data_IF_366889458527
#
_entry.id   IF_366889458527
#
_cell.length_a   1.000
_cell.length_b   1.000
_cell.length_c   1.000
_cell.angle_alpha   90.00
_cell.angle_beta   90.00
_cell.angle_gamma   90.00
#
_symmetry.space_group_name_H-M   'P 1'
#
loop_
_entity.id
_entity.type
_entity.pdbx_description
1 polymer ?
#
# COMPACT_ATOMS: atom_id res chain seq x y z
N UNK A 1 0.85 2.15 -13.79
CA UNK A 1 1.11 0.78 -13.23
C UNK A 1 2.19 1.47 -11.86
N UNK A 2 1.41 0.93 -10.91
CA UNK A 2 2.97 1.47 -9.43
C UNK A 2 3.40 -0.40 -9.27
N UNK A 3 4.54 -0.45 -9.44
CA UNK A 3 5.25 -1.42 -9.30
C UNK A 3 6.09 -1.09 -7.83
N UNK A 4 6.13 -2.47 -6.68
CA UNK A 4 6.92 -2.52 -5.67
C UNK A 4 8.06 -4.00 -5.66
N UNK A 5 9.27 -3.41 -5.49
CA UNK A 5 9.94 -4.49 -5.79
C UNK A 5 10.34 -4.74 -3.94
N UNK A 6 10.74 -5.98 -4.31
CA UNK A 6 10.64 -7.29 -2.99
C UNK A 6 12.09 -8.12 -3.23
N UNK A 7 13.09 -7.61 -2.28
CA UNK A 7 14.15 -8.52 -2.16
C UNK A 7 14.06 -10.04 -0.89
N UNK A 8 14.47 -10.81 -1.44
CA UNK A 8 13.91 -11.90 -0.74
C UNK A 8 15.19 -12.88 -0.92
N UNK A 9 15.69 -13.47 0.50
CA UNK A 9 16.83 -14.33 0.32
C UNK A 9 16.13 -15.12 0.90
N UNK A 10 17.12 -16.21 0.01
CA UNK A 10 17.12 -18.09 0.38
C UNK A 10 18.64 -18.74 1.24
N UNK A 11 18.44 -19.75 1.38
CA UNK A 11 19.51 -20.49 2.03
C UNK A 11 20.12 -21.41 0.45
N UNK A 12 21.05 -20.75 -0.12
CA UNK A 12 22.20 -21.25 -1.30
C UNK A 12 21.83 -22.47 -1.38
N UNK A 13 21.86 -24.03 -0.71
CA UNK A 13 21.69 -24.94 -0.66
C UNK A 13 19.96 -24.95 -1.50
N UNK A 14 19.06 -24.51 -0.85
CA UNK A 14 17.62 -24.52 -1.55
C UNK A 14 17.88 -23.70 -2.96
N UNK A 15 18.25 -22.93 -3.17
CA UNK A 15 18.32 -21.99 -4.15
C UNK A 15 19.28 -22.92 -5.25
N UNK A 16 20.13 -23.85 -5.06
CA UNK A 16 21.02 -24.81 -5.89
C UNK A 16 19.80 -25.74 -6.31
N UNK A 17 19.53 -26.83 -5.27
CA UNK A 17 18.43 -27.78 -5.67
C UNK A 17 16.93 -27.12 -6.56
N UNK A 18 16.64 -25.90 -6.22
CA UNK A 18 15.93 -25.58 -7.05
C UNK A 18 16.68 -25.30 -8.85
N UNK A 19 17.34 -25.13 -8.25
CA UNK A 19 17.82 -24.73 -10.17
C UNK A 19 18.39 -26.00 -10.61
N UNK A 20 18.53 -26.91 -10.04
CA UNK A 20 18.66 -28.18 -10.59
C UNK A 20 17.20 -28.38 -11.00
N UNK A 21 16.06 -28.52 -10.20
CA UNK A 21 14.77 -28.98 -10.86
C UNK A 21 13.80 -27.63 -10.56
N UNK A 22 13.40 -27.76 -12.01
CA UNK A 22 11.93 -27.01 -12.38
C UNK A 22 10.53 -26.94 -11.37
N UNK A 23 10.20 -28.21 -10.95
CA UNK A 23 9.20 -28.28 -10.15
C UNK A 23 9.83 -27.68 -8.66
N UNK A 24 10.99 -27.65 -8.07
CA UNK A 24 11.46 -27.18 -6.99
C UNK A 24 11.54 -25.26 -6.77
N UNK A 25 11.43 -25.30 -8.13
CA UNK A 25 11.69 -23.77 -8.24
C UNK A 25 10.30 -23.40 -8.12
N UNK A 26 9.21 -23.66 -8.68
CA UNK A 26 8.17 -23.65 -9.11
C UNK A 26 7.49 -23.59 -7.51
N UNK A 27 7.80 -24.51 -6.82
CA UNK A 27 7.31 -24.20 -5.24
C UNK A 27 8.07 -23.50 -4.70
N UNK A 28 9.18 -23.41 -4.68
CA UNK A 28 9.68 -21.62 -3.88
C UNK A 28 8.99 -20.72 -4.50
N UNK A 29 8.72 -20.53 -5.18
CA UNK A 29 8.20 -19.14 -5.90
C UNK A 29 7.06 -18.98 -5.60
N UNK A 30 5.93 -20.41 -5.36
CA UNK A 30 4.80 -19.98 -4.70
C UNK A 30 4.92 -19.89 -2.94
N UNK A 31 5.93 -20.58 -2.63
CA UNK A 31 5.84 -20.30 -1.19
C UNK A 31 6.26 -19.08 -1.13
N UNK A 32 7.43 -18.40 -1.91
CA UNK A 32 7.67 -16.64 -1.83
C UNK A 32 6.43 -16.13 -1.32
N UNK A 33 5.14 -15.97 -2.53
CA UNK A 33 4.51 -15.22 -3.12
C UNK A 33 3.16 -15.66 -2.05
N UNK A 34 3.18 -16.74 -1.52
CA UNK A 34 2.46 -16.81 -0.12
C UNK A 34 2.95 -15.86 1.14
N UNK A 35 4.27 -16.30 1.38
CA UNK A 35 5.16 -15.92 2.16
C UNK A 35 4.70 -13.97 2.23
N UNK A 36 4.98 -13.44 0.92
CA UNK A 36 4.77 -11.95 0.18
C UNK A 36 3.15 -11.68 0.82
N UNK A 37 2.44 -12.71 0.44
CA UNK A 37 1.04 -12.12 0.63
C UNK A 37 0.64 -12.05 2.41
N UNK A 38 0.85 -13.07 2.86
CA UNK A 38 0.71 -13.41 4.66
C UNK A 38 1.64 -11.65 5.16
N UNK A 39 2.59 -11.93 4.59
CA UNK A 39 3.60 -10.67 5.56
C UNK A 39 3.18 -9.58 5.11
N UNK A 40 2.97 -8.92 3.47
CA UNK A 40 2.96 -7.85 3.07
C UNK A 40 1.11 -7.56 3.13
N UNK A 41 0.15 -8.10 3.49
CA UNK A 41 -1.19 -8.39 3.69
C UNK A 41 -1.86 -7.90 1.56
N UNK A 42 -0.90 -8.29 0.65
CA UNK A 42 -1.12 -8.25 -0.11
C UNK A 42 -1.91 -9.26 -0.84
N UNK A 43 -3.00 -9.17 -1.54
CA UNK A 43 -3.56 -9.87 -3.01
C UNK A 43 -3.01 -10.47 -3.90
N UNK A 44 -2.20 -11.23 -4.06
CA UNK A 44 -1.16 -11.38 -5.08
C UNK A 44 -2.01 -12.32 -5.98
N UNK A 45 -1.82 -12.32 -7.12
CA UNK A 45 -2.91 -13.58 -7.99
C UNK A 45 -1.81 -14.58 -8.20
N UNK A 46 -1.83 -15.42 -8.14
CA UNK A 46 -1.26 -16.61 -8.04
C UNK A 46 -0.69 -17.11 -9.59
N UNK A 47 -1.59 -16.10 -10.20
CA UNK A 47 -1.02 -16.58 -11.65
C UNK A 47 0.69 -15.44 -11.85
N UNK A 48 1.68 -16.02 -11.16
CA UNK A 48 2.99 -15.60 -11.93
C UNK A 48 3.80 -15.95 -12.81
N UNK A 49 4.46 -14.91 -13.66
CA UNK A 49 5.56 -15.03 -15.12
C UNK A 49 6.65 -15.16 -14.48
N UNK A 50 7.21 -16.26 -14.46
CA UNK A 50 8.97 -15.81 -14.53
C UNK A 50 9.49 -15.50 -15.36
N UNK A 51 9.46 -14.00 -15.97
CA UNK A 51 10.47 -13.66 -16.61
C UNK A 51 12.06 -13.95 -17.23
N UNK A 52 11.58 -14.60 -18.46
CA UNK A 52 13.44 -15.19 -18.11
C UNK A 52 14.53 -14.35 -19.00
N UNK A 53 14.68 -12.92 -19.06
CA UNK A 53 15.08 -12.24 -19.61
C UNK A 53 16.66 -12.13 -19.05
N UNK A 54 17.28 -12.85 -20.19
CA UNK A 54 18.93 -12.09 -19.78
C UNK A 54 19.29 -10.73 -19.73
N UNK A 55 19.08 -9.85 -18.43
CA UNK A 55 19.45 -8.45 -18.29
C UNK A 55 20.62 -7.83 -18.98
N UNK A 56 19.74 -7.11 -19.44
CA UNK A 56 20.66 -6.25 -20.54
C UNK A 56 21.19 -5.28 -20.37
N UNK A 57 22.33 -4.86 -19.44
CA UNK A 57 22.78 -3.78 -18.57
C UNK A 57 23.09 -3.86 -16.80
N UNK A 58 23.05 -2.52 -16.21
CA UNK A 58 23.33 -3.32 -14.94
C UNK A 58 21.80 -3.45 -14.29
N UNK A 59 21.79 -4.12 -12.99
CA UNK A 59 20.94 -4.46 -11.98
C UNK A 59 20.74 -3.43 -11.32
N UNK A 60 21.61 -2.70 -10.82
CA UNK A 60 21.28 -1.01 -10.54
C UNK A 60 20.12 -0.16 -11.27
N UNK A 61 20.66 -0.12 -12.74
CA UNK A 61 19.68 0.43 -13.36
C UNK A 61 18.18 -0.02 -13.56
N UNK A 62 18.23 -1.17 -13.69
CA UNK A 62 17.01 -1.94 -13.87
C UNK A 62 16.31 -1.98 -12.33
N UNK A 63 16.74 -1.93 -11.41
CA UNK A 63 16.59 -1.55 -9.89
C UNK A 63 15.51 0.30 -9.86
N UNK A 64 16.58 0.74 -10.65
CA UNK A 64 16.25 2.25 -10.42
C UNK A 64 15.27 2.50 -11.37
N UNK A 65 15.63 2.21 -12.38
CA UNK A 65 14.31 2.61 -13.59
C UNK A 65 12.41 1.57 -12.88
N UNK A 66 12.75 0.86 -12.36
CA UNK A 66 11.33 0.17 -11.66
C UNK A 66 11.27 0.98 -10.00
N UNK A 67 12.30 1.68 -9.73
CA UNK A 67 12.08 2.01 -8.67
C UNK A 67 11.57 3.80 -8.70
N UNK A 68 11.63 4.41 -10.14
CA UNK A 68 11.97 5.54 -10.33
C UNK A 68 10.50 5.91 -10.97
N UNK A 69 9.90 4.93 -12.16
CA UNK A 69 8.29 5.44 -12.33
C UNK A 69 7.51 5.62 -11.89
N UNK A 70 7.68 5.57 -10.12
CA UNK A 70 6.79 5.47 -9.20
C UNK A 70 7.28 7.16 -8.66
N UNK A 71 8.29 8.00 -9.06
CA UNK A 71 8.69 9.35 -8.78
C UNK A 71 9.05 9.97 -9.87
N UNK A 72 7.45 10.83 -10.21
CA UNK A 72 7.70 12.44 -10.56
C UNK A 72 8.08 13.12 -9.47
N UNK A 73 9.47 13.54 -9.65
CA UNK A 73 9.79 14.59 -8.94
C UNK A 73 10.71 15.81 -10.43
N UNK A 74 10.57 17.09 -9.73
CA UNK A 74 10.47 17.63 -10.17
C UNK A 74 12.23 18.36 -11.07
N UNK A 75 11.82 18.76 -12.10
CA UNK A 75 12.59 19.92 -12.52
C UNK A 75 14.25 19.65 -12.84
N UNK A 76 14.70 19.37 -13.95
CA UNK A 76 16.40 19.79 -14.10
C UNK A 76 15.76 20.96 -14.99
N UNK A 77 16.34 22.20 -14.81
CA UNK A 77 16.12 23.43 -15.63
C UNK A 77 16.85 23.20 -16.80
N UNK A 78 15.77 24.08 -17.66
CA UNK A 78 16.79 24.36 -18.98
C UNK A 78 15.33 25.75 -19.45
N UNK A 79 15.12 27.05 -19.97
CA UNK A 79 14.07 27.56 -20.25
C UNK A 79 13.96 27.86 -21.91
N UNK A 80 13.63 26.82 -22.57
CA UNK A 80 13.19 27.30 -23.93
C UNK A 80 11.33 26.97 -24.38
N UNK A 81 10.21 27.39 -23.86
CA UNK A 81 9.08 27.47 -24.68
C UNK A 81 8.58 26.89 -25.51
N UNK A 82 7.94 25.34 -24.94
CA UNK A 82 7.04 24.84 -25.65
C UNK A 82 5.64 24.59 -24.81
N UNK A 83 4.61 25.36 -24.89
CA UNK A 83 3.13 25.60 -23.89
C UNK A 83 2.15 24.12 -23.91
N UNK A 84 2.21 23.42 -23.20
CA UNK A 84 1.77 22.17 -23.12
C UNK A 84 -0.12 22.15 -23.13
N UNK A 85 -0.62 21.31 -23.97
CA UNK A 85 -1.70 21.23 -24.24
C UNK A 85 -3.18 21.54 -22.91
N UNK A 86 -2.63 21.05 -21.82
CA UNK A 86 -3.29 21.15 -20.61
C UNK A 86 -3.54 22.76 -20.39
N UNK A 87 -2.94 23.98 -20.86
CA UNK A 87 -2.78 25.00 -20.20
C UNK A 87 -3.76 25.81 -20.87
N UNK A 88 -4.30 25.47 -22.45
CA UNK A 88 -5.17 25.91 -23.16
C UNK A 88 -6.62 25.68 -22.46
N UNK A 89 -6.48 24.49 -22.15
CA UNK A 89 -8.09 23.56 -21.39
C UNK A 89 -8.34 24.24 -20.37
N UNK A 90 -7.97 25.08 -19.20
CA UNK A 90 -8.12 25.48 -18.30
C UNK A 90 -8.65 27.11 -18.37
N UNK A 91 -8.24 27.90 -19.70
CA UNK A 91 -8.51 28.91 -19.96
C UNK A 91 -10.10 29.51 -20.50
N UNK A 92 -11.18 28.28 -20.72
CA UNK A 92 -12.69 28.63 -20.83
C UNK A 92 -13.24 27.94 -20.16
N UNK A 93 -13.66 28.25 -19.20
CA UNK A 93 -15.09 28.55 -18.60
C UNK A 93 -15.00 28.83 -16.79
N UNK A 94 -15.64 29.70 -16.79
CA UNK A 94 -16.62 30.62 -15.54
C UNK A 94 -17.75 31.34 -16.38
N UNK A 95 -19.21 30.65 -15.58
CA UNK A 95 -20.19 31.72 -15.24
C UNK A 95 -20.88 31.25 -15.97
N UNK A 96 -22.49 31.36 -15.44
CA UNK A 96 -23.24 31.61 -14.51
C UNK A 96 -24.52 30.87 -14.38
N UNK A 97 -24.97 30.14 -13.21
CA UNK A 97 -26.64 30.23 -12.95
C UNK A 97 -27.62 29.51 -13.62
N UNK A 98 -28.39 29.02 -12.40
CA UNK A 98 -29.18 28.05 -13.11
C UNK A 98 -30.48 29.24 -12.66
N UNK A 99 -32.05 29.52 -13.49
CA UNK A 99 -32.83 28.81 -12.92
C UNK A 99 -33.59 28.65 -14.49
N UNK A 100 -34.27 26.66 -13.93
CA UNK A 100 -35.73 25.94 -14.49
C UNK A 100 -36.90 27.30 -14.91
N UNK A 101 -37.97 26.92 -15.66
CA UNK A 101 -38.79 25.56 -16.06
C UNK A 101 -39.27 25.87 -17.49
N UNK A 102 -39.20 24.19 -18.38
CA UNK A 102 -40.48 24.30 -19.28
C UNK A 102 -40.76 22.32 -18.98
N UNK A 103 -42.13 22.04 -18.59
CA UNK A 103 -43.37 21.28 -18.24
C UNK A 103 -43.92 21.46 -19.61
N UNK A 104 -44.45 19.89 -20.24
CA UNK A 104 -45.40 19.68 -21.23
C UNK A 104 -45.15 18.40 -20.71
N UNK A 105 -45.94 17.35 -20.23
CA UNK A 105 -47.14 16.79 -20.34
C UNK A 105 -47.21 15.33 -21.33
N UNK A 106 -47.39 13.95 -20.97
CA UNK A 106 -48.64 13.05 -20.68
C UNK A 106 -48.46 12.66 -21.74
N UNK A 107 -48.18 11.19 -22.30
CA UNK A 107 -49.21 10.20 -22.46
C UNK A 107 -48.67 8.97 -21.52
N UNK A 108 -49.71 8.44 -20.44
CA UNK A 108 -49.84 7.29 -20.29
C UNK A 108 -50.48 5.80 -21.14
N UNK A 109 -49.61 4.68 -20.58
CA UNK A 109 -49.97 3.69 -20.35
C UNK A 109 -49.74 2.81 -19.17
N UNK A 110 -50.38 2.07 -18.61
CA UNK A 110 -50.21 1.87 -17.12
C UNK A 110 -49.90 -0.14 -17.43
N UNK A 111 -49.21 -0.39 -16.32
CA UNK A 111 -49.37 -1.69 -15.89
C UNK A 111 -47.82 -1.89 -15.16
N UNK A 112 -47.37 -2.27 -14.03
CA UNK A 112 -48.39 -3.40 -12.85
C UNK A 112 -47.72 -3.37 -11.68
N UNK A 113 -48.32 -3.47 -10.38
CA UNK A 113 -47.76 -4.23 -9.46
C UNK A 113 -47.14 -3.61 -8.45
N UNK A 114 -47.84 -3.74 -7.22
CA UNK A 114 -46.92 -2.87 -5.84
C UNK A 114 -45.81 -3.50 -6.02
N UNK A 115 -44.74 -3.21 -5.30
CA UNK A 115 -44.00 -3.76 -4.42
C UNK A 115 -43.47 -2.61 -3.20
N UNK A 116 -43.44 -2.88 -2.09
CA UNK A 116 -42.61 -2.33 -1.20
C UNK A 116 -41.22 -2.17 -1.00
N UNK A 117 -40.74 -1.12 -1.34
CA UNK A 117 -39.23 -0.95 -1.41
C UNK A 117 -38.42 -1.18 -0.25
N UNK A 118 -37.62 -2.28 -0.36
CA UNK A 118 -37.08 -2.89 1.33
C UNK A 118 -35.80 -1.85 1.04
N UNK A 119 -35.46 -0.76 1.99
CA UNK A 119 -34.46 0.11 1.98
C UNK A 119 -33.49 -0.53 2.65
N UNK A 120 -32.90 -1.68 1.92
CA UNK A 120 -31.70 -1.85 1.99
C UNK A 120 -30.44 -1.14 1.96
N UNK A 121 -30.31 -0.07 3.05
CA UNK A 121 -29.18 0.57 3.21
C UNK A 121 -27.88 -0.08 2.15
N UNK A 122 -27.86 0.33 1.61
CA UNK A 122 -26.60 -0.46 0.35
C UNK A 122 -25.42 0.80 0.96
N UNK A 123 -25.10 0.61 2.50
CA UNK A 123 -23.86 0.88 2.67
C UNK A 123 -22.71 0.50 1.69
N UNK A 124 -22.44 0.75 0.80
CA UNK A 124 -21.38 0.67 0.43
C UNK A 124 -20.45 0.02 1.16
N UNK A 125 -19.52 -0.86 1.05
CA UNK A 125 -18.10 -1.05 1.93
C UNK A 125 -17.16 -0.28 1.66
N UNK A 126 -16.96 0.60 2.34
CA UNK A 126 -16.27 2.08 2.86
C UNK A 126 -14.38 1.05 2.14
N UNK A 127 -14.39 0.79 1.19
CA UNK A 127 -13.28 -0.18 0.78
C UNK A 127 -12.00 0.80 1.34
N UNK A 128 -11.99 0.51 2.80
CA UNK A 128 -10.47 0.93 3.49
C UNK A 128 -9.25 -0.40 2.75
N UNK A 129 -8.99 1.28 2.14
CA UNK A 129 -6.88 0.27 1.62
C UNK A 129 -6.12 -0.05 2.31
N UNK A 130 -5.69 -1.03 2.46
CA UNK A 130 -4.13 -1.06 3.03
C UNK A 130 -3.07 -0.09 2.86
N UNK A 131 -2.33 0.33 3.76
CA UNK A 131 -1.25 1.29 3.36
C UNK A 131 -0.44 0.69 2.98
N UNK A 132 0.80 1.34 2.49
CA UNK A 132 2.17 0.82 2.25
C UNK A 132 2.98 0.57 3.20
N UNK A 133 3.68 -0.37 3.58
CA UNK A 133 4.45 -0.63 4.85
C UNK A 133 5.37 -1.21 5.19
N UNK A 134 7.00 -0.55 5.88
CA UNK A 134 8.11 -1.61 5.95
C UNK A 134 8.58 -2.26 7.27
N UNK A 135 8.52 -3.20 7.61
CA UNK A 135 9.27 -3.56 9.05
C UNK A 135 10.03 -3.97 9.09
N UNK A 136 11.21 -3.59 10.01
CA UNK A 136 12.09 -4.10 10.61
C UNK A 136 12.70 -4.51 11.64
N UNK A 137 13.37 -5.77 11.85
CA UNK A 137 13.80 -6.63 13.33
C UNK A 137 14.65 -5.33 13.44
N UNK A 138 15.59 -4.82 14.00
CA UNK A 138 16.73 -4.29 14.73
C UNK A 138 17.27 -5.28 15.90
N UNK A 139 18.68 -5.70 15.39
CA UNK A 139 19.26 -6.62 16.29
C UNK A 139 20.72 -6.10 17.05
N UNK A 140 20.91 -6.31 18.15
CA UNK A 140 22.03 -6.12 18.98
C UNK A 140 23.27 -6.72 18.45
N UNK A 141 24.42 -6.51 19.01
CA UNK A 141 25.85 -7.22 18.62
C UNK A 141 25.59 -8.37 19.09
N UNK A 142 24.98 -9.34 19.84
CA UNK A 142 24.76 -10.77 20.13
C UNK A 142 23.33 -11.36 19.15
N UNK A 143 23.20 -10.64 18.24
CA UNK A 143 22.19 -11.16 17.24
C UNK A 143 21.10 -11.44 17.59
N UNK A 144 20.54 -11.11 18.88
CA UNK A 144 19.34 -10.39 19.39
C UNK A 144 18.39 -9.97 19.02
N UNK A 145 17.06 -9.90 18.57
CA UNK A 145 16.03 -9.04 18.51
C UNK A 145 16.03 -7.99 19.56
N UNK A 146 16.49 -6.47 19.34
CA UNK A 146 15.94 -5.62 20.02
C UNK A 146 15.28 -4.13 20.10
N UNK A 147 14.54 -4.41 18.83
CA UNK A 147 13.83 -3.01 18.35
C UNK A 147 13.11 -3.61 17.30
N UNK A 148 11.42 -3.41 16.98
CA UNK A 148 11.20 -3.05 16.12
C UNK A 148 10.41 -2.41 15.38
N UNK A 149 11.16 -1.40 13.89
CA UNK A 149 10.58 -0.24 13.32
C UNK A 149 9.86 -0.71 12.00
N UNK A 150 8.36 -0.05 12.86
CA UNK A 150 7.34 -0.13 11.85
C UNK A 150 7.22 1.15 10.54
N UNK A 151 7.50 1.21 9.68
CA UNK A 151 7.27 2.66 8.96
C UNK A 151 5.70 2.67 7.77
N UNK A 152 4.96 3.16 8.01
CA UNK A 152 3.95 2.92 7.48
C UNK A 152 3.87 4.58 6.66
N UNK A 153 3.50 4.25 5.08
CA UNK A 153 2.87 5.47 4.42
C UNK A 153 1.52 5.94 4.34
N UNK A 154 1.18 7.12 4.69
CA UNK A 154 0.12 7.62 4.88
C UNK A 154 -0.64 8.82 4.30
N UNK A 155 -0.39 8.77 2.57
CA UNK A 155 -0.54 9.86 2.25
C UNK A 155 -1.83 10.56 2.25
N UNK A 156 -3.30 9.78 2.48
CA UNK A 156 -4.42 10.76 2.39
C UNK A 156 -4.60 11.02 4.26
N UNK A 157 -3.39 10.98 4.78
CA UNK A 157 -3.39 11.58 6.32
C UNK A 157 -3.13 12.99 6.44
N UNK A 158 -3.86 13.90 7.00
CA UNK A 158 -3.18 15.23 7.08
C UNK A 158 -2.67 15.25 8.01
N UNK A 159 -3.66 14.72 9.54
CA UNK A 159 -3.39 15.03 10.91
C UNK A 159 -2.66 13.52 11.61
N UNK A 160 -2.14 13.17 12.60
CA UNK A 160 -2.28 12.15 13.44
C UNK A 160 -3.45 11.97 14.04
N UNK A 161 -4.66 12.99 14.38
CA UNK A 161 -5.68 12.90 15.21
C UNK A 161 -6.68 12.24 14.30
N UNK A 162 -6.56 12.61 12.47
CA UNK A 162 -7.26 10.82 12.01
C UNK A 162 -6.73 9.77 12.03
N UNK A 163 -5.82 9.21 12.89
CA UNK A 163 -5.42 7.95 13.05
C UNK A 163 -5.34 7.06 14.02
N UNK A 164 -6.16 6.29 14.41
CA UNK A 164 -5.93 5.06 15.76
C UNK A 164 -5.67 4.50 15.22
N UNK A 165 -4.27 4.50 16.94
CA UNK A 165 -3.37 3.18 16.78
C UNK A 165 -3.20 2.59 18.33
N UNK A 166 -3.93 1.33 17.91
CA UNK A 166 -3.47 0.39 19.06
C UNK A 166 -2.21 -0.68 19.03
N UNK A 167 -1.84 -0.61 20.10
CA UNK A 167 -0.47 -1.75 19.68
C UNK A 167 -0.52 -2.10 21.30
N UNK A 168 -0.66 -3.82 20.91
CA UNK A 168 -0.21 -4.68 21.65
C UNK A 168 1.10 -5.63 21.86
N UNK A 169 1.27 -6.16 22.82
CA UNK A 169 2.54 -7.40 22.95
C UNK A 169 2.92 -7.86 21.34
N UNK A 170 1.89 -8.57 20.68
CA UNK A 170 1.67 -9.48 19.61
C UNK A 170 1.30 -8.84 18.07
N UNK A 171 0.62 -7.96 18.43
CA UNK A 171 0.24 -7.13 16.91
C UNK A 171 -0.12 -5.63 17.46
N UNK A 172 -0.31 -5.22 15.97
CA UNK A 172 -0.53 -3.28 16.07
C UNK A 172 -1.56 -3.50 14.83
N UNK A 173 -2.60 -2.43 15.22
CA UNK A 173 -3.78 -2.34 14.53
C UNK A 173 -3.42 -0.66 14.53
N UNK A 174 -4.07 -0.05 12.87
CA UNK A 174 -4.12 1.20 12.30
C UNK A 174 -5.17 1.13 11.94
N UNK A 175 -5.88 2.18 12.28
CA UNK A 175 -7.58 2.69 11.31
C UNK A 175 -7.27 4.10 11.27
N UNK A 176 -7.67 4.35 10.45
CA UNK A 176 -7.64 5.76 9.25
C UNK A 176 -9.31 5.54 8.94
N UNK A 177 -10.50 6.19 9.52
CA UNK A 177 -11.70 5.80 9.38
C UNK A 177 -12.25 6.58 7.58
N UNK A 178 -12.80 5.78 7.24
CA UNK A 178 -13.09 5.72 5.94
C UNK A 178 -11.70 5.94 4.82
N UNK A 179 -10.37 5.83 5.11
CA UNK A 179 -9.36 5.84 4.04
C UNK A 179 -8.19 4.46 4.31
N UNK A 180 -7.68 3.68 5.57
CA UNK A 180 -6.68 2.81 5.79
C UNK A 180 -7.31 2.17 7.06
N UNK A 181 -7.37 0.46 7.09
CA UNK A 181 -7.11 -0.07 7.98
C UNK A 181 -5.99 -1.36 7.83
N UNK A 182 -5.31 -1.47 8.64
CA UNK A 182 -4.29 -2.42 8.62
C UNK A 182 -3.96 -3.20 10.11
N UNK A 183 -3.42 -4.15 9.72
CA UNK A 183 -3.60 -5.12 11.21
C UNK A 183 -2.73 -6.01 10.84
N UNK A 184 -1.10 -6.04 11.74
CA UNK A 184 0.20 -6.54 11.15
C UNK A 184 0.25 -7.49 12.75
N UNK A 185 0.53 -8.82 12.59
CA UNK A 185 1.68 -10.09 13.92
C UNK A 185 2.74 -8.75 13.89
N UNK A 186 3.04 -8.79 14.78
CA UNK A 186 4.78 -8.65 15.30
C UNK A 186 5.83 -9.69 15.24
N UNK A 187 6.97 -10.02 14.67
CA UNK A 187 7.50 -11.22 15.06
C UNK A 187 8.21 -11.40 16.17
N UNK A 188 8.07 -10.03 17.21
CA UNK A 188 8.64 -10.90 18.65
C UNK A 188 7.44 -9.75 19.26
N UNK A 189 7.53 -10.37 20.84
CA UNK A 189 6.54 -9.60 21.83
C UNK A 189 7.14 -8.59 21.61
N UNK A 190 6.71 -7.21 22.11
CA UNK A 190 6.84 -5.70 22.38
C UNK A 190 6.39 -5.13 23.78
N UNK A 191 7.76 -3.96 23.88
CA UNK A 191 7.28 -3.56 25.21
C UNK A 191 6.21 -2.32 25.03
N UNK A 192 5.00 -2.38 25.35
CA UNK A 192 3.93 -1.38 25.08
C UNK A 192 4.38 0.07 25.20
N UNK A 193 4.81 0.31 26.57
CA UNK A 193 5.12 1.22 27.57
C UNK A 193 5.84 1.75 27.15
N UNK A 194 7.15 1.14 26.51
CA UNK A 194 8.27 1.84 26.24
C UNK A 194 8.21 2.36 24.18
N UNK A 195 7.09 1.61 24.06
CA UNK A 195 6.59 2.17 22.40
C UNK A 195 6.59 3.49 22.21
N UNK A 196 7.01 3.77 20.75
CA UNK A 196 7.11 5.28 20.13
C UNK A 196 6.28 4.83 18.91
N UNK A 197 5.71 6.00 18.96
CA UNK A 197 4.97 6.89 17.65
C UNK A 197 4.85 7.80 17.19
N UNK A 198 5.64 8.44 15.78
CA UNK A 198 5.76 9.55 14.97
C UNK A 198 5.25 9.74 14.17
N UNK A 199 4.40 10.74 13.61
CA UNK A 199 3.96 10.82 12.30
C UNK A 199 4.75 11.90 11.89
N UNK A 200 5.48 12.04 10.87
CA UNK A 200 6.05 12.92 9.98
C UNK A 200 4.81 13.49 8.73
N UNK A 201 4.10 14.85 9.29
CA UNK A 201 3.46 15.65 8.53
C UNK A 201 3.87 15.52 6.80
N UNK A 202 5.10 16.38 6.76
CA UNK A 202 5.74 16.63 5.89
C UNK A 202 6.10 15.37 4.47
N UNK A 203 6.37 14.10 5.49
CA UNK A 203 6.34 13.25 4.33
C UNK A 203 5.33 11.82 4.51
N UNK A 204 4.07 12.46 5.03
CA UNK A 204 3.14 11.65 5.20
C UNK A 204 3.53 10.27 6.08
N UNK A 205 4.17 9.68 6.52
CA UNK A 205 4.60 8.64 7.17
C UNK A 205 4.43 8.38 8.80
N UNK A 206 4.22 7.67 8.95
CA UNK A 206 4.29 7.36 10.41
C UNK A 206 5.27 6.29 10.80
N UNK A 207 5.88 6.35 11.63
CA UNK A 207 7.49 5.83 11.97
C UNK A 207 6.97 5.20 13.52
N UNK A 208 7.39 4.03 13.90
CA UNK A 208 6.86 3.29 15.00
C UNK A 208 7.93 2.40 15.72
N UNK A 209 8.16 2.70 16.32
CA UNK A 209 9.35 2.13 17.34
C UNK A 209 8.88 1.23 18.38
N UNK A 210 9.06 -0.24 18.58
CA UNK A 210 8.81 -1.15 19.44
C UNK A 210 9.90 -1.70 19.77
N UNK A 211 10.03 -1.29 21.28
CA UNK A 211 11.31 -2.39 21.83
C UNK A 211 10.66 -3.74 22.45
N UNK A 212 11.69 -4.52 22.11
CA UNK A 212 11.39 -6.09 22.35
C UNK A 212 11.34 -6.30 23.41
N UNK A 213 10.70 -7.40 24.19
CA UNK A 213 10.62 -7.49 25.27
C UNK A 213 11.91 -8.73 25.42
N UNK A 214 12.65 -8.56 26.82
CA UNK A 214 13.82 -9.04 26.75
C UNK A 214 13.32 -10.51 27.58
N UNK A 215 13.63 -11.42 27.74
CA UNK A 215 13.25 -12.04 28.86
C UNK A 215 14.23 -11.76 30.34
N UNK A 216 13.30 -11.51 30.69
CA UNK A 216 14.02 -11.60 32.58
C UNK A 216 14.64 -12.58 33.26
N UNK A 217 15.80 -13.31 33.64
CA UNK A 217 16.10 -14.43 33.63
C UNK A 217 16.33 -14.66 35.17
#
# INVERSE_FOLDING_TARGET
EHYSVIDVAYNPDVLQRAEEDREEMEHLIRLTLQFVAERCSLTVSPSCTIETFKLKGSLERLQRSLREQTAASPLSQNPSSELTLAEVLCSMEVKDCTPEPVLLQDTMKQSNMHLIEEITSTELPEELSTPVYEMLTVKDANKKPLTIELKIELPQVSSVSECDLSISKEDIIIEVPGKYKLELYLPEQVNEETTTAVFNKGKRILLITMPVVQPEH
#
